data_IF_280491665298
#
_entry.id   IF_280491665298
#
_cell.length_a   1.000
_cell.length_b   1.000
_cell.length_c   1.000
_cell.angle_alpha   90.00
_cell.angle_beta   90.00
_cell.angle_gamma   90.00
#
_symmetry.space_group_name_H-M   'P 1'
#
loop_
_entity.id
_entity.type
_entity.pdbx_description
1 polymer ?
#
# COMPACT_ATOMS: atom_id res chain seq x y z
N UNK A 1 4.31 -3.59 -2.15
CA UNK A 1 3.44 -3.65 -1.27
C UNK A 1 3.80 -4.03 -0.04
N UNK A 2 3.79 -2.90 0.60
CA UNK A 2 4.19 -3.35 2.28
C UNK A 2 2.84 -3.23 3.67
N UNK A 3 3.18 -4.84 4.42
CA UNK A 3 2.15 -4.97 5.19
C UNK A 3 3.49 -3.91 6.54
N UNK A 4 2.28 -3.95 7.51
CA UNK A 4 3.28 -2.84 8.93
C UNK A 4 3.64 -3.83 9.57
N UNK A 5 2.90 -5.51 9.35
CA UNK A 5 3.67 -6.73 9.99
C UNK A 5 4.96 -7.12 9.64
N UNK A 6 5.53 -7.19 8.05
CA UNK A 6 6.49 -7.21 7.52
C UNK A 6 7.45 -6.14 7.64
N UNK A 7 6.84 -5.10 7.95
CA UNK A 7 8.27 -3.61 8.48
C UNK A 7 8.53 -4.26 9.62
N UNK A 8 7.59 -4.49 10.89
CA UNK A 8 7.99 -4.93 12.13
C UNK A 8 9.20 -6.34 12.11
N UNK A 9 8.52 -6.85 11.25
CA UNK A 9 9.47 -8.45 11.02
C UNK A 9 10.63 -8.17 10.75
N UNK A 10 10.80 -7.03 9.72
CA UNK A 10 11.84 -6.70 8.83
C UNK A 10 12.79 -6.14 9.91
N UNK A 11 12.32 -4.94 10.57
CA UNK A 11 13.26 -4.48 11.82
C UNK A 11 13.65 -5.82 12.70
N UNK A 12 13.11 -6.36 13.22
CA UNK A 12 13.47 -7.32 14.20
C UNK A 12 14.78 -8.45 12.90
N UNK A 13 14.85 -8.71 12.34
CA UNK A 13 15.39 -9.51 11.26
C UNK A 13 17.07 -8.66 11.40
N UNK A 14 16.88 -7.41 10.93
CA UNK A 14 18.13 -6.54 11.07
C UNK A 14 18.61 -6.29 12.56
N UNK A 15 18.01 -6.26 13.89
CA UNK A 15 18.20 -6.30 15.19
C UNK A 15 18.38 -7.22 15.24
N UNK A 16 18.28 -8.67 15.34
CA UNK A 16 19.01 -9.75 15.46
C UNK A 16 20.04 -9.97 14.64
N UNK A 17 20.25 -9.85 13.49
CA UNK A 17 21.76 -9.97 12.80
C UNK A 17 22.69 -8.90 13.54
N UNK A 18 22.21 -7.62 13.77
CA UNK A 18 23.49 -6.72 14.47
C UNK A 18 24.02 -7.15 16.07
N UNK A 19 22.57 -7.76 16.57
CA UNK A 19 23.09 -8.64 17.92
C UNK A 19 23.90 -9.47 18.25
N UNK A 20 23.58 -10.15 17.19
CA UNK A 20 24.69 -11.36 16.73
C UNK A 20 26.13 -11.31 16.08
N UNK A 21 26.39 -10.28 16.04
CA UNK A 21 27.65 -9.65 15.54
C UNK A 21 28.16 -9.92 14.05
N UNK A 22 26.78 -10.19 13.20
CA UNK A 22 26.66 -10.42 11.46
C UNK A 22 27.23 -8.82 11.17
N UNK A 23 28.04 -9.10 10.07
CA UNK A 23 27.91 -8.11 9.13
C UNK A 23 26.51 -7.50 8.22
N UNK A 24 26.06 -6.83 8.37
CA UNK A 24 25.09 -6.43 7.65
C UNK A 24 25.26 -4.70 6.90
N UNK A 25 25.13 -4.84 5.44
CA UNK A 25 24.66 -3.62 4.52
C UNK A 25 24.36 -2.29 5.20
N UNK A 26 25.26 -1.36 5.36
CA UNK A 26 25.18 0.18 5.87
C UNK A 26 25.12 0.73 4.70
N UNK A 27 25.17 2.29 4.85
CA UNK A 27 25.60 3.58 4.08
C UNK A 27 24.57 3.32 2.91
N UNK A 28 25.03 3.30 1.75
CA UNK A 28 24.78 2.97 0.19
C UNK A 28 23.86 1.34 0.38
N UNK A 29 24.90 0.44 0.97
CA UNK A 29 24.17 -0.80 0.85
C UNK A 29 23.09 -0.43 2.25
N UNK A 30 22.69 0.11 3.03
CA UNK A 30 21.60 0.32 4.28
C UNK A 30 20.32 0.30 4.09
N UNK A 31 19.95 0.45 3.03
CA UNK A 31 18.60 0.52 2.71
C UNK A 31 17.14 -0.81 2.21
N UNK A 32 16.79 -0.57 3.76
CA UNK A 32 15.73 -2.14 4.03
C UNK A 32 14.48 -1.73 3.74
N UNK A 33 13.43 -2.14 2.52
CA UNK A 33 11.92 -2.09 2.26
C UNK A 33 11.33 -3.06 2.42
N UNK A 34 10.68 -3.36 3.07
CA UNK A 34 9.93 -4.43 4.00
C UNK A 34 8.71 -4.11 2.55
N UNK A 35 8.74 -4.88 0.98
CA UNK A 35 8.27 -5.04 0.04
C UNK A 35 8.11 -6.29 -0.61
N UNK A 36 6.84 -6.44 -0.61
CA UNK A 36 6.60 -8.12 -1.03
C UNK A 36 6.16 -7.75 -2.79
N UNK A 37 6.09 -6.79 -3.21
CA UNK A 37 6.30 -6.48 -5.00
C UNK A 37 5.23 -5.46 -5.30
N UNK A 38 4.78 -5.56 -6.39
CA UNK A 38 3.82 -4.64 -6.69
C UNK A 38 2.52 -4.61 -7.14
N UNK A 39 1.68 -3.94 -7.18
CA UNK A 39 -0.27 -3.59 -7.41
C UNK A 39 -0.56 -3.04 -8.11
N UNK A 40 -0.83 -3.14 -9.13
CA UNK A 40 -1.28 -2.43 -10.14
C UNK A 40 -2.68 -1.66 -9.35
N UNK A 41 -2.73 -0.38 -9.18
CA UNK A 41 -3.23 1.03 -8.94
C UNK A 41 -5.21 0.37 -8.88
N UNK A 42 -5.00 0.41 -10.34
CA UNK A 42 -6.73 -0.34 -10.95
C UNK A 42 -7.85 -1.67 -10.29
N UNK A 43 -6.54 -2.50 -10.23
CA UNK A 43 -6.75 -3.70 -9.21
C UNK A 43 -7.41 -3.77 -8.47
N UNK A 44 -6.78 -2.42 -7.53
CA UNK A 44 -6.83 -2.10 -5.77
C UNK A 44 -8.31 -1.65 -5.83
N UNK A 45 -8.44 -0.33 -7.06
CA UNK A 45 -9.78 0.08 -6.84
C UNK A 45 -10.94 -0.51 -7.49
N UNK A 46 -10.59 -0.93 -8.56
CA UNK A 46 -11.55 -2.45 -8.76
C UNK A 46 -12.03 -3.15 -7.77
N UNK A 47 -11.08 -3.90 -6.79
CA UNK A 47 -11.56 -4.38 -5.74
C UNK A 47 -12.60 -3.63 -4.61
N UNK A 48 -11.83 -2.46 -4.13
CA UNK A 48 -12.78 -1.25 -3.47
C UNK A 48 -13.82 -1.02 -4.15
N UNK A 49 -14.31 -0.97 -4.95
CA UNK A 49 -15.25 -0.44 -5.99
C UNK A 49 -16.16 -1.76 -5.83
N UNK A 50 -15.75 -3.06 -6.00
CA UNK A 50 -16.95 -4.14 -5.83
C UNK A 50 -17.50 -4.17 -4.25
N UNK A 51 -16.76 -4.06 -3.37
CA UNK A 51 -16.92 -4.20 -1.76
C UNK A 51 -17.36 -3.03 -1.51
N UNK A 52 -17.66 -1.57 -1.93
CA UNK A 52 -18.53 -0.59 -1.69
C UNK A 52 -19.73 -0.88 -2.42
N UNK A 53 -19.81 -1.32 -3.56
CA UNK A 53 -21.26 -1.45 -4.50
C UNK A 53 -21.79 -2.41 -3.52
N UNK A 54 -21.60 -3.71 -3.43
CA UNK A 54 -22.23 -4.77 -2.41
C UNK A 54 -22.74 -4.29 -0.91
N UNK A 55 -22.55 -3.60 -0.69
CA UNK A 55 -22.71 -3.04 0.66
C UNK A 55 -23.63 -1.36 0.45
N UNK A 56 -23.77 -1.35 -0.87
CA UNK A 56 -24.98 -0.33 -1.32
C UNK A 56 -24.37 1.20 -1.10
N UNK A 57 -23.46 1.48 -0.96
CA UNK A 57 -22.77 2.74 -0.70
C UNK A 57 -22.22 3.52 -2.04
N UNK A 58 -22.47 3.08 -3.14
CA UNK A 58 -21.68 3.38 -3.70
C UNK A 58 -23.20 2.60 -5.51
N UNK A 59 -23.36 3.21 -6.03
CA UNK A 59 -24.38 2.69 -7.26
C UNK A 59 -23.88 2.27 -8.60
N UNK A 60 -22.56 2.82 -8.68
CA UNK A 60 -21.98 2.16 -10.06
C UNK A 60 -20.11 1.25 -9.50
N UNK A 61 -19.55 0.73 -9.32
CA UNK A 61 -18.43 -0.05 -9.33
C UNK A 61 -17.51 0.08 -10.29
N UNK A 62 -18.04 1.02 -11.33
CA UNK A 62 -16.80 1.48 -12.61
C UNK A 62 -15.95 2.18 -11.97
N UNK A 63 -14.39 2.01 -12.42
CA UNK A 63 -13.54 2.71 -12.39
C UNK A 63 -13.06 3.22 -13.61
N UNK A 64 -12.93 4.59 -13.58
CA UNK A 64 -13.07 5.72 -14.75
C UNK A 64 -12.24 7.09 -14.29
N UNK A 65 -11.29 7.30 -15.20
CA UNK A 65 -10.80 8.61 -15.19
C UNK A 65 -11.47 9.65 -14.71
N UNK A 66 -10.80 10.35 -13.27
CA UNK A 66 -11.56 11.48 -12.90
C UNK A 66 -11.78 12.86 -13.91
N UNK A 67 -12.81 13.27 -14.30
CA UNK A 67 -12.80 14.24 -15.04
C UNK A 67 -12.41 15.66 -14.31
N UNK A 68 -12.41 16.68 -14.87
CA UNK A 68 -12.51 18.46 -14.30
C UNK A 68 -12.98 18.33 -12.88
N UNK A 69 -14.00 18.23 -13.25
CA UNK A 69 -15.58 18.56 -11.91
C UNK A 69 -15.01 17.33 -10.95
N UNK A 70 -14.56 15.85 -11.32
CA UNK A 70 -14.35 14.87 -10.47
C UNK A 70 -12.83 15.35 -9.29
N UNK A 71 -11.86 15.86 -10.06
CA UNK A 71 -10.50 16.28 -9.35
C UNK A 71 -10.95 17.25 -8.94
N UNK A 72 -11.65 18.55 -9.21
CA UNK A 72 -12.08 19.72 -8.05
C UNK A 72 -12.94 19.02 -6.59
N UNK A 73 -13.73 18.59 -6.87
CA UNK A 73 -14.08 17.62 -5.82
C UNK A 73 -13.43 16.64 -4.98
N UNK A 74 -12.66 15.32 -5.52
CA UNK A 74 -11.50 15.18 -4.80
C UNK A 74 -10.13 15.81 -4.45
N UNK A 75 -10.07 17.15 -5.08
CA UNK A 75 -8.61 18.44 -4.29
C UNK A 75 -9.70 19.11 -3.57
N UNK A 76 -11.04 19.39 -3.21
CA UNK A 76 -11.36 19.84 -1.80
C UNK A 76 -11.38 19.13 -0.47
N UNK A 77 -11.76 17.38 -1.09
CA UNK A 77 -12.17 16.54 0.17
C UNK A 77 -10.19 16.21 0.61
N UNK A 78 -9.13 16.30 -0.39
CA UNK A 78 -8.15 16.32 0.84
C UNK A 78 -7.41 17.51 0.79
N UNK A 79 -8.61 18.99 1.09
CA UNK A 79 -7.89 19.95 1.16
C UNK A 79 -6.40 20.83 0.41
N UNK A 80 -6.50 20.17 -1.25
CA UNK A 80 -5.61 20.46 -2.06
C UNK A 80 -6.37 21.10 -3.13
N UNK A 81 -5.77 21.89 -4.06
CA UNK A 81 -5.81 22.32 -5.56
C UNK A 81 -5.91 20.96 -6.42
N UNK A 82 -6.79 21.19 -7.23
CA UNK A 82 -7.10 19.58 -7.86
C UNK A 82 -5.75 19.20 -8.83
N UNK A 83 -4.91 20.07 -8.95
CA UNK A 83 -3.61 20.05 -9.72
C UNK A 83 -2.63 19.03 -8.58
N UNK A 84 -2.90 19.16 -7.74
CA UNK A 84 -2.26 18.24 -6.67
C UNK A 84 -2.77 16.70 -6.11
N UNK A 85 -3.99 16.50 -7.16
CA UNK A 85 -4.58 15.21 -6.37
C UNK A 85 -3.77 13.87 -7.44
N UNK A 86 -3.45 13.93 -8.63
CA UNK A 86 -2.38 12.94 -9.27
C UNK A 86 -1.08 12.83 -8.60
N UNK A 87 -0.61 13.72 -7.68
CA UNK A 87 0.94 14.17 -7.14
C UNK A 87 0.09 13.58 -5.42
N UNK A 88 -0.32 13.51 -5.30
CA UNK A 88 -1.04 12.86 -3.98
C UNK A 88 -1.30 11.40 -3.64
N UNK A 89 -2.10 11.26 -4.95
CA UNK A 89 -2.82 10.01 -4.99
C UNK A 89 -2.21 8.80 -6.26
N UNK A 90 -1.72 9.24 -7.23
CA UNK A 90 -0.97 8.81 -7.84
C UNK A 90 0.52 8.37 -7.94
N UNK A 91 0.94 7.34 -8.44
CA UNK A 91 2.40 7.08 -8.68
C UNK A 91 2.39 5.55 -9.12
N UNK A 92 4.23 5.26 -9.16
CA UNK A 92 4.96 4.30 -9.47
C UNK A 92 5.71 4.47 -8.79
N UNK A 93 6.09 3.39 -7.54
CA UNK A 93 7.26 3.30 -6.63
C UNK A 93 8.24 2.23 -7.65
N UNK A 94 9.56 2.35 -7.89
CA UNK A 94 9.92 1.88 -8.56
C UNK A 94 11.23 1.32 -7.70
N UNK A 95 11.24 1.58 -6.02
CA UNK A 95 12.23 0.80 -5.55
C UNK A 95 12.08 -0.50 -5.20
N UNK A 96 13.44 -1.26 -5.47
CA UNK A 96 13.65 -2.55 -5.34
C UNK A 96 13.65 -3.61 -4.32
N UNK A 97 13.51 -3.93 -3.19
CA UNK A 97 12.97 -4.66 -2.03
C UNK A 97 14.10 -5.96 -1.90
N UNK A 98 15.73 -5.52 -2.19
CA UNK A 98 17.05 -6.81 -2.43
C UNK A 98 17.45 -6.89 -0.97
N UNK A 99 17.69 -6.23 -0.26
CA UNK A 99 18.49 -5.81 1.44
C UNK A 99 17.79 -7.09 2.08
N UNK A 100 16.52 -7.17 2.40
CA UNK A 100 15.64 -8.12 3.32
C UNK A 100 15.93 -9.64 3.27
N UNK A 101 16.13 -9.89 1.56
CA UNK A 101 16.69 -10.95 1.47
C UNK A 101 17.54 -11.84 1.50
N UNK A 102 18.71 -10.69 1.18
CA UNK A 102 20.18 -10.92 1.47
C UNK A 102 20.40 -11.45 3.10
N UNK A 103 19.52 -10.77 4.09
CA UNK A 103 19.91 -11.28 5.51
C UNK A 103 18.91 -12.34 6.14
N UNK A 104 18.00 -13.34 4.71
CA UNK A 104 17.32 -14.16 5.16
C UNK A 104 15.58 -13.59 5.43
N UNK A 105 15.59 -12.53 5.51
CA UNK A 105 14.13 -11.81 5.79
C UNK A 105 13.32 -12.38 4.24
N UNK A 106 12.25 -13.04 4.10
CA UNK A 106 11.52 -12.65 3.48
C UNK A 106 9.87 -12.10 3.99
N UNK A 107 9.25 -11.90 3.29
CA UNK A 107 7.70 -10.90 3.64
C UNK A 107 6.89 -12.21 3.82
N UNK A 108 6.00 -11.75 4.60
CA UNK A 108 4.53 -12.94 5.40
C UNK A 108 3.57 -12.83 4.43
N UNK A 109 3.11 -11.29 3.67
CA UNK A 109 2.38 -11.65 3.00
C UNK A 109 2.67 -11.57 1.52
N UNK A 110 2.02 -11.95 0.44
CA UNK A 110 2.51 -11.72 -0.77
C UNK A 110 2.20 -10.13 -1.03
N UNK A 111 2.32 -9.79 -2.67
CA UNK A 111 2.39 -7.91 -2.85
C UNK A 111 0.22 -8.13 -3.65
N UNK A 112 0.15 -9.13 -3.92
CA UNK A 112 -1.73 -8.91 -4.20
C UNK A 112 -2.74 -9.38 -2.66
N UNK A 113 -1.93 -9.82 -1.50
CA UNK A 113 -2.46 -9.99 -0.33
C UNK A 113 -3.95 -8.62 -0.20
N UNK A 114 -3.24 -7.24 -0.46
CA UNK A 114 -3.82 -6.02 -0.62
C UNK A 114 -5.63 -6.45 -0.94
N UNK A 115 -5.49 -7.30 -2.24
CA UNK A 115 -6.48 -7.41 -3.01
C UNK A 115 -7.50 -8.31 -2.40
N UNK A 116 -7.11 -9.29 -1.83
CA UNK A 116 -7.82 -10.14 -0.82
C UNK A 116 -8.30 -9.39 0.20
N UNK A 117 -7.69 -8.53 0.93
CA UNK A 117 -7.94 -7.56 2.42
C UNK A 117 -9.19 -6.61 2.22
N UNK A 118 -9.35 -6.28 0.97
CA UNK A 118 -10.36 -5.03 0.41
C UNK A 118 -11.69 -5.29 0.96
N UNK A 119 -12.22 -6.47 0.80
CA UNK A 119 -13.27 -6.23 1.21
C UNK A 119 -13.69 -6.49 3.09
N UNK A 120 -12.94 -6.61 3.73
CA UNK A 120 -12.64 -6.87 4.98
C UNK A 120 -12.55 -5.36 5.45
N UNK A 121 -11.31 -4.72 4.39
CA UNK A 121 -11.17 -3.38 5.28
C UNK A 121 -11.81 -2.52 4.74
N UNK A 122 -12.74 -2.30 3.78
CA UNK A 122 -14.28 -1.80 3.39
C UNK A 122 -14.81 -1.95 4.77
N UNK A 123 -15.43 -3.32 4.72
CA UNK A 123 -16.01 -3.25 6.55
C UNK A 123 -15.61 -2.81 7.28
N UNK A 124 -14.61 -3.10 7.80
CA UNK A 124 -14.06 -2.27 8.77
C UNK A 124 -14.29 -0.78 9.04
N UNK A 125 -13.51 0.38 7.60
CA UNK A 125 -13.85 1.36 7.81
C UNK A 125 -15.23 1.84 8.15
N UNK A 126 -16.34 1.26 7.00
CA UNK A 126 -17.59 1.68 6.79
C UNK A 126 -18.61 1.51 8.82
N UNK A 127 -18.16 0.05 9.18
CA UNK A 127 -18.31 0.04 10.72
C UNK A 127 -17.17 0.40 11.50
N UNK A 128 -16.38 0.86 11.45
CA UNK A 128 -15.34 1.42 12.87
C UNK A 128 -16.19 2.99 13.55
N UNK A 129 -17.21 3.92 12.84
CA UNK A 129 -17.93 4.32 13.52
C UNK A 129 -19.39 4.33 14.40
N UNK A 130 -19.66 3.08 14.63
CA UNK A 130 -20.51 3.21 15.63
C UNK A 130 -19.99 2.87 17.32
#
# INVERSE_FOLDING_TARGET
>A
MRNVRDSSSLYLAILGRILNGAEIGYGEQGYYLASSGDVVWDDLYDAMARALKTRRVVDDESVVLADDAVLDQMGAAIQRSKEFVPVELGGLCTFTSRNGKNIGWEPEYPADYILQAADEEVDRILNTER
#
